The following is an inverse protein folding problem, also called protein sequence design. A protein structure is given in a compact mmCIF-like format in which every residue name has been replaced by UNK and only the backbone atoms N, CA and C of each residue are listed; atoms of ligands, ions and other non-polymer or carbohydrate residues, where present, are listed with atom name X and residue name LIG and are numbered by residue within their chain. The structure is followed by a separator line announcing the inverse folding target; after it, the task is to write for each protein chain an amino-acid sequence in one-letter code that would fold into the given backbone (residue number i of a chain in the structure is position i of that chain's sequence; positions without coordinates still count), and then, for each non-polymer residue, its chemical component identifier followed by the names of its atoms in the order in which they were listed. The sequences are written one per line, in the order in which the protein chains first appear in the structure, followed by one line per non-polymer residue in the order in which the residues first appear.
data_IF_342148042301
#
_entry.id   IF_342148042301
#
_cell.length_a   1.000
_cell.length_b   1.000
_cell.length_c   1.000
_cell.angle_alpha   90.00
_cell.angle_beta   90.00
_cell.angle_gamma   90.00
#
_symmetry.space_group_name_H-M   'P 1'
#
loop_
_entity.id
_entity.type
_entity.pdbx_description
1 polymer ?
#
# COMPACT_ATOMS: atom_id res chain seq x y z
N UNK A 1 -17.64 30.49 15.12
CA UNK A 1 -18.00 29.29 15.12
C UNK A 1 -17.87 28.13 13.88
N UNK A 2 -18.53 28.59 13.18
CA UNK A 2 -19.48 27.73 12.10
C UNK A 2 -17.90 27.86 10.70
N UNK A 3 -17.56 29.30 10.85
CA UNK A 3 -16.66 29.62 9.81
C UNK A 3 -15.14 28.71 10.24
N UNK A 4 -14.53 28.31 11.41
CA UNK A 4 -13.30 28.11 12.15
C UNK A 4 -13.98 26.08 11.63
N UNK A 5 -14.86 25.78 11.66
CA UNK A 5 -15.34 24.54 11.03
C UNK A 5 -15.09 24.32 9.72
N UNK A 6 -15.25 25.39 8.76
CA UNK A 6 -15.34 25.12 7.83
C UNK A 6 -13.72 24.79 7.33
N UNK A 7 -13.19 25.95 7.90
CA UNK A 7 -11.21 26.15 6.94
C UNK A 7 -11.05 25.44 7.71
N UNK A 8 -11.22 24.37 9.10
CA UNK A 8 -10.66 22.78 9.93
C UNK A 8 -10.89 21.65 8.57
N UNK A 9 -12.47 21.65 8.35
CA UNK A 9 -12.78 20.95 6.82
C UNK A 9 -12.03 20.68 5.52
N UNK A 10 -11.51 22.21 5.10
CA UNK A 10 -11.47 22.19 4.04
C UNK A 10 -9.72 21.68 3.90
N UNK A 11 -9.07 22.06 4.95
CA UNK A 11 -7.56 21.76 5.21
C UNK A 11 -7.76 20.21 5.36
N UNK A 12 -8.29 19.73 5.85
CA UNK A 12 -8.82 17.86 6.64
C UNK A 12 -9.10 17.56 5.17
N UNK A 13 -9.46 17.82 4.33
CA UNK A 13 -9.77 17.29 3.24
C UNK A 13 -8.70 16.85 2.02
N UNK A 14 -7.22 17.81 2.11
CA UNK A 14 -6.31 17.49 1.02
C UNK A 14 -6.14 16.64 1.36
N UNK A 15 -5.36 16.00 2.52
CA UNK A 15 -4.72 14.78 3.12
C UNK A 15 -5.60 13.25 2.61
N UNK A 16 -6.97 13.34 3.32
CA UNK A 16 -7.68 12.47 3.15
C UNK A 16 -8.15 12.41 0.70
N UNK A 17 -7.89 13.56 0.46
CA UNK A 17 -8.04 13.17 -1.14
C UNK A 17 -6.71 12.29 -1.62
N UNK A 18 -5.63 12.70 -1.11
CA UNK A 18 -4.07 12.04 -1.33
C UNK A 18 -4.15 10.99 -0.69
N UNK A 19 -4.72 10.25 -0.39
CA UNK A 19 -4.88 9.03 0.49
C UNK A 19 -6.04 8.20 -0.32
N UNK A 20 -6.96 8.65 -0.94
CA UNK A 20 -8.24 8.17 -2.33
C UNK A 20 -7.19 7.71 -3.52
N UNK A 21 -6.78 8.90 -3.75
CA UNK A 21 -5.50 9.06 -5.15
C UNK A 21 -4.61 7.73 -5.07
N UNK A 22 -3.58 7.55 -3.77
CA UNK A 22 -3.05 6.99 -3.40
C UNK A 22 -4.06 5.37 -3.42
N UNK A 23 -4.84 5.52 -3.29
CA UNK A 23 -5.25 4.05 -3.14
C UNK A 23 -5.50 3.51 -4.20
N UNK A 24 -6.37 4.47 -5.23
CA UNK A 24 -6.72 4.14 -6.53
C UNK A 24 -5.35 4.34 -7.26
N UNK A 25 -4.18 4.83 -7.30
CA UNK A 25 -2.94 4.66 -7.86
C UNK A 25 -2.06 2.98 -7.57
N UNK A 26 -2.51 3.13 -6.30
CA UNK A 26 -1.79 1.26 -5.82
C UNK A 26 -3.05 -0.02 -6.43
N UNK A 27 -4.40 0.38 -6.42
CA UNK A 27 -5.24 -0.01 -6.95
C UNK A 27 -5.15 -0.67 -8.57
N UNK A 28 -5.12 0.52 -9.33
CA UNK A 28 -4.78 0.16 -10.91
C UNK A 28 -3.72 -0.86 -11.12
N UNK A 29 -2.24 0.01 -10.45
CA UNK A 29 -1.46 -0.46 -10.87
C UNK A 29 -0.91 -1.61 -10.87
N UNK A 30 -1.40 -2.33 -9.57
CA UNK A 30 -0.88 -3.84 -8.84
C UNK A 30 -1.62 -4.36 -10.30
N UNK A 31 -2.75 -4.06 -10.86
CA UNK A 31 -4.09 -5.02 -11.72
C UNK A 31 -2.97 -4.86 -12.99
N UNK A 32 -2.43 -3.73 -13.44
CA UNK A 32 -0.98 -3.97 -14.56
C UNK A 32 -0.05 -4.89 -13.72
N UNK A 33 0.46 -5.22 -13.00
CA UNK A 33 1.35 -5.63 -11.91
C UNK A 33 1.02 -7.22 -12.26
N UNK A 34 0.20 -7.64 -12.05
CA UNK A 34 -0.49 -8.76 -12.20
C UNK A 34 -0.66 -9.40 -13.42
N UNK A 35 -1.32 -8.62 -14.78
CA UNK A 35 -1.19 -8.87 -15.67
C UNK A 35 -0.22 -9.42 -16.32
N UNK A 36 1.42 -8.60 -16.16
CA UNK A 36 2.37 -8.69 -16.39
C UNK A 36 2.93 -9.76 -15.78
N UNK A 37 2.91 -10.25 -14.70
CA UNK A 37 3.19 -11.53 -13.95
C UNK A 37 2.25 -12.46 -14.72
N UNK A 38 1.31 -12.20 -15.06
CA UNK A 38 0.63 -13.48 -15.40
C UNK A 38 0.99 -14.23 -16.97
N UNK A 39 1.27 -12.98 -17.76
CA UNK A 39 2.45 -13.21 -18.89
C UNK A 39 3.69 -13.90 -19.46
N UNK A 40 3.62 -15.06 -17.70
CA UNK A 40 5.18 -15.32 -17.98
C UNK A 40 6.16 -14.63 -18.58
N UNK A 41 6.55 -13.97 -19.34
CA UNK A 41 7.27 -12.89 -19.93
C UNK A 41 8.15 -12.29 -18.67
N UNK A 42 7.83 -11.82 -17.53
CA UNK A 42 8.25 -11.36 -16.61
C UNK A 42 8.27 -12.19 -14.70
N UNK A 43 9.25 -12.18 -14.31
CA UNK A 43 9.47 -12.86 -12.54
C UNK A 43 9.34 -11.35 -11.93
N UNK A 44 8.58 -12.10 -10.82
CA UNK A 44 8.21 -11.19 -9.37
C UNK A 44 9.40 -10.36 -9.16
N UNK A 45 10.62 -10.85 -9.10
CA UNK A 45 11.66 -9.60 -8.69
C UNK A 45 11.88 -8.42 -10.28
N UNK A 46 11.55 -9.30 -11.46
CA UNK A 46 11.81 -8.47 -12.45
C UNK A 46 10.97 -7.44 -12.25
N UNK A 47 9.84 -7.60 -12.29
CA UNK A 47 8.53 -6.63 -12.07
C UNK A 47 9.12 -5.71 -10.68
N UNK A 48 9.30 -6.16 -10.01
CA UNK A 48 9.73 -5.56 -8.87
C UNK A 48 10.85 -4.37 -9.53
N UNK A 49 11.63 -4.62 -9.82
CA UNK A 49 13.34 -4.30 -10.02
C UNK A 49 13.04 -2.52 -11.26
N UNK A 50 11.65 -3.61 -11.96
CA UNK A 50 11.26 -2.23 -13.39
C UNK A 50 10.37 -0.79 -12.47
N UNK A 51 10.08 -1.34 -11.43
CA UNK A 51 8.96 -0.51 -10.65
C UNK A 51 10.26 0.25 -10.00
N UNK A 52 11.15 -0.14 -9.14
CA UNK A 52 12.12 0.81 -8.30
C UNK A 52 13.22 1.21 -9.92
N UNK A 53 13.26 0.82 -10.41
CA UNK A 53 14.09 1.96 -11.71
C UNK A 53 13.12 3.05 -12.15
N UNK A 54 11.78 3.08 -12.51
CA UNK A 54 11.09 4.01 -12.36
C UNK A 54 10.79 4.80 -11.73
N UNK A 55 10.21 4.28 -10.23
CA UNK A 55 10.31 5.34 -8.47
C UNK A 55 11.28 6.18 -8.83
N UNK A 56 12.49 5.52 -8.54
CA UNK A 56 13.64 6.42 -8.18
C UNK A 56 14.24 7.64 -8.85
N UNK A 57 14.10 7.68 -10.03
CA UNK A 57 14.61 9.51 -10.60
C UNK A 57 13.23 10.06 -10.41
N UNK A 58 11.67 9.43 -10.59
CA UNK A 58 10.72 9.92 -10.58
C UNK A 58 10.49 10.74 -8.79
N UNK A 59 10.84 9.83 -8.01
CA UNK A 59 11.19 10.66 -6.50
C UNK A 59 11.91 11.39 -6.53
N UNK A 60 13.16 11.03 -6.70
CA UNK A 60 14.36 12.02 -7.00
C UNK A 60 14.32 13.65 -7.60
N UNK A 61 13.53 13.61 -9.02
CA UNK A 61 12.72 14.81 -9.52
C UNK A 61 11.91 15.76 -8.43
N UNK A 62 10.99 14.80 -7.78
CA UNK A 62 10.08 15.28 -7.06
C UNK A 62 10.82 15.61 -5.61
N UNK A 63 11.97 15.21 -5.37
CA UNK A 63 12.13 15.76 -4.15
C UNK A 63 13.22 16.92 -4.25
N UNK A 64 13.70 17.03 -5.66
CA UNK A 64 14.80 18.20 -6.33
C UNK A 64 13.68 19.50 -6.20
N UNK A 65 12.38 19.52 -6.89
CA UNK A 65 11.71 20.20 -7.19
C UNK A 65 11.02 20.69 -5.45
N UNK A 66 10.72 19.67 -4.64
CA UNK A 66 10.72 20.33 -3.54
C UNK A 66 11.49 20.99 -2.77
N UNK A 67 13.24 20.25 -2.50
CA UNK A 67 14.25 21.23 -2.24
C UNK A 67 14.03 22.64 -2.62
N UNK A 68 13.63 22.69 -3.62
CA UNK A 68 13.43 24.00 -4.19
C UNK A 68 12.37 25.40 -4.10
N UNK A 69 11.69 24.18 -3.32
CA UNK A 69 10.16 25.23 -2.83
C UNK A 69 9.04 25.37 -4.01
N UNK A 70 8.89 24.38 -4.79
CA UNK A 70 8.64 23.85 -5.94
C UNK A 70 7.37 23.08 -5.18
N UNK A 71 6.18 23.42 -5.29
CA UNK A 71 5.01 22.52 -5.10
C UNK A 71 4.97 21.80 -3.30
N UNK A 72 5.82 21.46 -2.72
CA UNK A 72 5.47 20.68 -2.07
C UNK A 72 6.53 22.06 -0.62
N UNK A 73 5.75 22.75 -0.05
CA UNK A 73 5.91 23.98 1.27
C UNK A 73 6.48 22.98 2.29
N UNK A 74 6.18 21.53 2.77
CA UNK A 74 7.02 21.15 3.40
C UNK A 74 8.28 20.45 3.92
N UNK A 75 9.00 20.49 2.55
CA UNK A 75 10.43 19.88 2.72
C UNK A 75 11.55 20.36 3.34
N UNK A 76 12.31 19.78 4.53
CA UNK A 76 13.02 20.13 5.35
C UNK A 76 14.53 20.55 4.85
N UNK A 77 15.01 21.57 4.58
CA UNK A 77 16.14 21.87 4.44
C UNK A 77 17.29 21.33 4.71
N UNK A 78 18.38 20.62 4.11
CA UNK A 78 19.65 19.87 4.91
C UNK A 78 19.09 18.48 6.08
N UNK A 79 18.29 18.05 5.46
CA UNK A 79 17.79 17.07 7.05
C UNK A 79 18.70 15.68 6.93
N UNK A 80 19.03 15.60 5.73
CA UNK A 80 20.28 14.50 5.11
C UNK A 80 21.25 14.78 6.18
N UNK A 81 21.56 15.75 6.38
CA UNK A 81 23.25 15.59 7.43
C UNK A 81 22.44 15.91 9.08
N UNK A 82 21.33 16.68 9.30
CA UNK A 82 20.79 17.18 10.71
C UNK A 82 20.02 15.52 10.76
N UNK A 83 19.97 14.97 10.19
CA UNK A 83 18.76 13.52 11.24
C UNK A 83 19.66 12.85 11.69
N UNK A 84 19.25 12.35 12.94
CA UNK A 84 19.85 11.41 13.98
C UNK A 84 19.79 10.07 13.68
N UNK A 85 20.87 9.37 13.75
CA UNK A 85 20.73 8.01 13.38
C UNK A 85 19.69 7.06 13.77
N UNK A 86 19.23 7.91 14.50
CA UNK A 86 17.51 7.20 15.14
C UNK A 86 16.45 6.86 13.85
N UNK A 87 16.45 8.32 13.14
CA UNK A 87 15.80 8.71 12.06
C UNK A 87 16.57 8.03 10.69
N UNK A 88 17.50 7.96 10.36
CA UNK A 88 18.31 7.35 9.41
C UNK A 88 17.73 5.57 9.82
N UNK A 89 18.04 4.68 10.40
CA UNK A 89 17.61 3.61 11.01
C UNK A 89 16.40 3.05 10.36
N UNK A 90 15.04 4.44 11.30
CA UNK A 90 13.74 4.31 10.81
C UNK A 90 13.13 4.54 9.51
N UNK A 91 13.96 5.21 8.21
CA UNK A 91 13.97 5.34 6.92
C UNK A 91 14.65 4.39 6.38
N UNK A 92 15.36 3.21 7.05
CA UNK A 92 15.72 2.48 6.01
C UNK A 92 15.72 0.75 6.09
N UNK A 93 15.55 0.93 7.84
CA UNK A 93 14.85 -0.38 8.27
C UNK A 93 13.12 0.02 7.69
N UNK A 94 12.65 0.52 8.14
CA UNK A 94 11.52 0.57 8.23
C UNK A 94 10.78 0.93 7.12
N UNK A 95 10.94 2.44 6.63
CA UNK A 95 10.42 2.41 4.89
C UNK A 95 10.98 1.75 3.70
N UNK A 96 12.51 2.09 3.41
CA UNK A 96 13.33 1.34 2.52
C UNK A 96 13.29 -0.23 2.62
N UNK A 97 13.52 -0.88 3.47
CA UNK A 97 13.95 -2.78 3.53
C UNK A 97 12.48 -2.99 3.98
N UNK A 98 11.44 -2.62 5.00
CA UNK A 98 10.16 -3.40 5.61
C UNK A 98 9.36 -3.11 4.44
N UNK A 99 8.59 -1.68 4.15
CA UNK A 99 7.73 -1.46 3.95
C UNK A 99 8.03 -1.31 1.37
N UNK A 100 9.36 -0.84 1.59
CA UNK A 100 9.98 -0.09 0.55
C UNK A 100 10.28 -1.71 -0.26
N UNK A 101 10.87 -2.82 -0.07
CA UNK A 101 11.51 -3.58 -0.22
C UNK A 101 10.62 -5.25 0.10
N UNK A 102 10.77 -5.54 1.09
CA UNK A 102 9.96 -6.63 1.80
C UNK A 102 8.47 -7.03 1.81
N UNK A 103 8.01 -6.25 1.48
CA UNK A 103 6.46 -5.98 1.75
C UNK A 103 5.97 -6.35 -0.08
N UNK A 104 6.56 -5.52 -1.17
CA UNK A 104 6.27 -5.48 -2.63
C UNK A 104 6.62 -6.86 -2.66
N UNK A 105 8.00 -7.39 -2.26
CA UNK A 105 9.14 -9.06 -2.59
C UNK A 105 7.42 -9.86 -2.63
N UNK A 106 7.42 -10.00 -1.17
CA UNK A 106 5.99 -10.91 -0.61
C UNK A 106 5.17 -10.88 -1.52
N UNK A 107 4.05 -9.81 -1.45
CA UNK A 107 3.48 -9.42 -2.02
C UNK A 107 3.44 -9.97 -3.79
N UNK A 108 4.33 -9.28 -4.47
CA UNK A 108 4.35 -9.84 -6.34
C UNK A 108 4.95 -11.25 -6.17
N UNK A 109 5.68 -11.69 -5.37
CA UNK A 109 5.80 -13.38 -5.17
C UNK A 109 4.95 -14.03 -4.71
N UNK A 110 4.14 -13.90 -4.00
CA UNK A 110 2.12 -14.26 -4.02
C UNK A 110 1.32 -14.57 -5.09
N UNK A 111 1.77 -13.45 -5.74
CA UNK A 111 0.58 -12.57 -6.51
C UNK A 111 1.36 -13.63 -8.62
N UNK A 112 2.62 -14.05 -8.16
CA UNK A 112 2.94 -15.25 -9.20
C UNK A 112 2.96 -16.42 -8.63
N UNK A 113 2.90 -17.07 -7.83
CA UNK A 113 2.35 -18.37 -7.64
C UNK A 113 1.11 -19.02 -7.82
N UNK A 114 0.75 -20.54 -8.39
CA UNK A 114 -0.82 -20.75 -8.43
C UNK A 114 -1.97 -20.07 -7.61
N UNK A 115 -2.98 -19.38 -7.79
CA UNK A 115 -3.88 -19.37 -6.57
C UNK A 115 -3.44 -17.80 -6.56
N UNK A 116 -2.33 -17.15 -6.60
CA UNK A 116 -2.55 -15.77 -5.97
C UNK A 116 -3.44 -14.93 -6.45
N UNK A 117 -4.58 -14.80 -6.42
CA UNK A 117 -5.84 -14.06 -7.66
C UNK A 117 -5.56 -12.41 -6.70
N UNK A 118 -5.83 -11.65 -7.83
CA UNK A 118 -5.60 -9.97 -6.84
C UNK A 118 -6.74 -10.10 -6.31
N UNK A 119 -7.73 -10.10 -6.28
CA UNK A 119 -8.78 -9.94 -5.34
C UNK A 119 -8.84 -10.75 -3.98
N UNK A 120 -8.13 -11.71 -3.73
CA UNK A 120 -7.69 -12.44 -2.37
C UNK A 120 -6.46 -11.60 -1.61
N UNK A 121 -5.41 -11.65 -2.64
CA UNK A 121 -4.08 -11.09 -2.54
C UNK A 121 -4.41 -9.68 -1.62
N UNK A 122 -5.03 -8.65 -2.08
CA UNK A 122 -4.71 -7.33 -1.96
C UNK A 122 -6.07 -7.25 -0.67
N UNK A 123 -6.93 -7.56 -0.80
CA UNK A 123 -7.78 -7.20 0.68
C UNK A 123 -7.24 -7.75 2.03
N UNK A 124 -6.41 -8.61 1.78
CA UNK A 124 -5.22 -8.86 2.86
C UNK A 124 -3.78 -7.94 2.88
N UNK A 125 -3.33 -8.28 2.04
CA UNK A 125 -2.20 -7.31 2.69
C UNK A 125 -2.37 -5.62 2.63
N UNK A 126 -3.61 -4.93 2.04
CA UNK A 126 -3.78 -3.66 1.89
C UNK A 126 -4.70 -3.42 3.05
N UNK A 127 -5.43 -4.05 3.72
CA UNK A 127 -5.96 -4.55 5.10
C UNK A 127 -5.73 -4.32 6.50
N UNK A 128 -4.83 -5.54 5.94
CA UNK A 128 -3.69 -6.04 7.43
C UNK A 128 -2.67 -4.25 8.12
N UNK A 129 -2.06 -3.93 6.99
CA UNK A 129 -1.56 -2.71 7.01
C UNK A 129 -2.43 -1.69 7.63
N UNK A 130 -3.54 -0.66 7.72
CA UNK A 130 -4.06 0.11 8.31
C UNK A 130 -4.61 -0.79 10.13
N UNK A 131 -4.96 -2.05 10.10
CA UNK A 131 -4.76 -2.77 11.09
C UNK A 131 -3.74 -3.07 11.94
N UNK A 132 -2.63 -3.38 11.58
CA UNK A 132 -0.79 -3.36 12.21
C UNK A 132 -1.10 -1.64 12.21
N UNK A 133 -1.04 -0.71 11.94
CA UNK A 133 -0.69 0.55 11.70
C UNK A 133 -1.28 1.36 13.27
N UNK A 134 -2.81 0.90 13.24
CA UNK A 134 -3.31 1.81 14.69
C UNK A 134 -2.75 0.55 15.80
N UNK A 135 -2.49 -0.80 15.80
CA UNK A 135 -1.79 -1.45 17.28
C UNK A 135 -0.48 -0.77 17.20
N UNK A 136 0.14 -0.67 16.16
CA UNK A 136 1.60 -0.56 16.37
C UNK A 136 1.95 1.23 17.11
N UNK A 137 0.62 2.05 16.20
CA UNK A 137 0.92 3.56 16.52
C UNK A 137 0.38 3.62 18.16
N UNK A 138 -0.45 3.03 18.71
CA UNK A 138 -1.42 2.26 20.33
C UNK A 138 0.23 2.19 20.98
N UNK A 139 1.04 1.29 20.82
CA UNK A 139 1.91 0.00 21.36
C UNK A 139 3.71 1.02 21.62
N UNK A 140 3.37 1.95 20.24
CA UNK A 140 4.79 1.98 19.92
C UNK A 140 5.32 3.66 19.76
N UNK A 141 4.05 4.16 19.20
CA UNK A 141 4.05 5.93 18.82
C UNK A 141 2.97 6.60 20.58
N UNK A 142 2.18 5.38 21.36
CA UNK A 142 1.77 6.39 22.79
C UNK A 142 0.32 6.82 21.63
N UNK A 143 0.05 6.46 20.86
CA UNK A 143 -1.39 6.83 20.18
C UNK A 143 -2.33 6.46 21.21
N UNK A 144 -3.70 7.42 21.34
CA UNK A 144 -4.92 6.73 22.39
C UNK A 144 -5.98 5.75 21.38
N UNK A 145 -5.86 4.37 21.88
CA UNK A 145 -6.80 3.43 21.80
C UNK A 145 -8.28 3.55 22.40
N UNK A 146 -9.15 4.21 21.12
CA UNK A 146 -10.69 4.90 21.38
C UNK A 146 -11.46 3.05 21.02
N UNK A 147 -12.57 2.81 21.69
CA UNK A 147 -13.80 1.94 21.27
C UNK A 147 -13.68 2.38 20.25
N UNK A 148 -14.16 3.21 19.51
CA UNK A 148 -13.80 3.52 17.93
C UNK A 148 -13.32 2.99 17.12
N UNK A 149 -11.98 3.13 17.21
CA UNK A 149 -10.57 2.75 16.58
C UNK A 149 -10.45 1.12 16.95
N UNK A 150 -10.77 0.57 17.64
CA UNK A 150 -10.99 -0.86 18.29
C UNK A 150 -12.38 -1.47 17.12
N UNK A 151 -13.57 -1.01 17.27
CA UNK A 151 -14.82 -1.50 16.52
C UNK A 151 -13.98 -1.27 15.64
N UNK A 152 -13.59 -0.23 14.16
CA UNK A 152 -13.26 -0.13 13.33
C UNK A 152 -12.01 -0.94 13.11
N UNK A 153 -10.91 -1.48 14.02
CA UNK A 153 -10.12 -2.62 13.34
C UNK A 153 -10.44 -3.69 13.21
N UNK A 154 -11.68 -4.35 13.99
CA UNK A 154 -12.90 -5.46 14.19
C UNK A 154 -13.47 -5.24 12.89
N UNK A 155 -13.77 -4.44 12.35
CA UNK A 155 -14.44 -4.23 11.05
C UNK A 155 -13.97 -4.84 9.50
N UNK A 156 -12.65 -3.98 9.60
CA UNK A 156 -11.30 -4.04 8.54
C UNK A 156 -11.27 -5.22 8.68
N UNK A 157 -10.68 -6.31 9.89
CA UNK A 157 -10.25 -7.44 9.96
C UNK A 157 -11.72 -8.66 9.41
N UNK A 158 -13.16 -8.29 10.19
CA UNK A 158 -14.64 -9.02 9.36
C UNK A 158 -14.31 -9.02 8.10
N UNK A 159 -14.18 -7.37 7.47
CA UNK A 159 -14.37 -7.17 5.76
C UNK A 159 -13.53 -7.72 4.96
N UNK A 160 -12.06 -8.68 5.65
CA UNK A 160 -11.17 -9.14 4.36
C UNK A 160 -11.29 -10.64 4.89
N UNK A 161 -11.39 -11.06 6.34
CA UNK A 161 -11.95 -12.48 6.13
C UNK A 161 -13.39 -12.45 5.36
N UNK A 162 -14.05 -11.76 4.71
CA UNK A 162 -15.35 -12.23 4.16
C UNK A 162 -15.13 -11.67 2.50
N UNK A 163 -14.23 -11.07 2.11
CA UNK A 163 -13.31 -10.80 0.73
C UNK A 163 -12.74 -11.95 0.24
N UNK A 164 -12.03 -12.43 1.25
CA UNK A 164 -10.58 -13.48 0.89
C UNK A 164 -11.32 -14.87 1.00
N UNK A 165 -12.70 -15.29 1.95
CA UNK A 165 -12.91 -16.33 1.94
C UNK A 165 -13.61 -17.18 1.09
N UNK A 166 -13.00 -18.56 0.49
CA UNK A 166 -12.86 -18.83 -0.86
C UNK A 166 -14.85 -18.64 -1.00
N UNK A 167 -15.37 -18.69 -1.95
CA UNK A 167 -16.57 -18.57 -2.53
C UNK A 167 -17.02 -20.32 -3.01
N UNK A 168 -17.74 -20.76 -2.22
CA UNK A 168 -18.19 -22.36 -1.85
C UNK A 168 -18.90 -22.31 -3.78
N UNK A 169 -19.21 -21.23 -4.40
CA UNK A 169 -20.02 -21.69 -5.90
C UNK A 169 -18.86 -21.81 -6.73
N UNK A 170 -17.57 -21.03 -7.09
CA UNK A 170 -16.80 -21.78 -8.20
C UNK A 170 -16.14 -23.04 -8.46
N UNK A 171 -16.82 -24.03 -7.91
CA UNK A 171 -16.27 -25.43 -8.64
C UNK A 171 -17.32 -26.21 -9.39
N UNK A 172 -18.45 -25.33 -9.85
CA UNK A 172 -19.68 -26.46 -11.01
C UNK A 172 -19.25 -25.64 -12.04
N UNK A 173 -18.09 -25.17 -13.36
CA UNK A 173 -17.82 -24.58 -14.34
C UNK A 173 -16.76 -24.86 -15.11
N UNK A 174 -16.25 -26.37 -14.57
CA UNK A 174 -15.47 -27.00 -15.55
C UNK A 174 -16.58 -27.77 -15.97
N UNK A 175 -16.88 -27.91 -17.22
CA UNK A 175 -17.64 -28.67 -17.76
C UNK A 175 -16.21 -29.65 -18.91
N UNK A 176 -16.49 -31.55 -19.00
CA UNK A 176 -15.39 -31.94 -19.54
C UNK A 176 -15.26 -31.43 -21.10
N UNK A 177 -14.32 -31.52 -21.29
CA UNK A 177 -13.89 -30.88 -22.77
C UNK A 177 -13.88 -32.48 -23.54
N UNK A 178 -15.04 -32.67 -24.46
CA UNK A 178 -15.72 -33.85 -25.43
C UNK A 178 -14.18 -34.33 -26.36
N UNK A 179 -13.51 -34.99 -25.53
CA UNK A 179 -12.52 -35.43 -26.53
C UNK A 179 -13.32 -35.97 -28.27
N UNK A 180 -12.88 -35.30 -29.25
CA UNK A 180 -13.69 -35.55 -30.71
C UNK A 180 -12.13 -34.97 -31.35
N UNK A 181 -11.40 -36.32 -31.46
CA UNK A 181 -10.77 -37.32 -32.82
C UNK A 181 -9.97 -37.97 -32.44
#
# INVERSE_FOLDING_TARGET
TASLRHCVTALAMKPILFAILAGLCWGVGEIYTKSALNSKEVGPLAAFLVRAVVTLPLALAAYVLASRGIGFSHEVAHWARTASTGTWLKLILGSGLLAGFAGVFFFYSGLSMPGGDISILRPIAFSLAPASAVLLGWLMLGESMTIRKAVAVALILAGIVLLSAPSKGAKNEAAPIESGT
#
